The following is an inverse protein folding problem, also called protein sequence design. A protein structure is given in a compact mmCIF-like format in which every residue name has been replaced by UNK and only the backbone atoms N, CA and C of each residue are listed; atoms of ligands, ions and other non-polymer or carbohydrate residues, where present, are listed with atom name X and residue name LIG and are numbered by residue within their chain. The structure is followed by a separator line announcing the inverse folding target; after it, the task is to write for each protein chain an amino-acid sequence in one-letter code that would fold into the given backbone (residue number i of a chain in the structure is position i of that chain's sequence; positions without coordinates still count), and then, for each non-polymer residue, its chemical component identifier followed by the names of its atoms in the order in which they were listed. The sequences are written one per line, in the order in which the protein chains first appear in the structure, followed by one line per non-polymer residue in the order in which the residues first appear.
data_IF_841038756054
#
_entry.id   IF_841038756054
#
_cell.length_a   1.000
_cell.length_b   1.000
_cell.length_c   1.000
_cell.angle_alpha   90.00
_cell.angle_beta   90.00
_cell.angle_gamma   90.00
#
_symmetry.space_group_name_H-M   'P 1'
#
loop_
_entity.id
_entity.type
_entity.pdbx_description
1 polymer ?
#
# COMPACT_ATOMS: atom_id res chain seq x y z
N UNK A 1 -23.13 4.97 -11.81
CA UNK A 1 -22.74 3.68 -10.71
C UNK A 1 -21.48 2.86 -11.15
N UNK A 2 -20.95 2.45 -10.09
CA UNK A 2 -19.67 2.15 -10.63
C UNK A 2 -19.92 0.24 -10.93
N UNK A 3 -19.40 -0.23 -12.19
CA UNK A 3 -19.58 -1.40 -12.27
C UNK A 3 -18.05 -2.38 -11.43
N UNK A 4 -18.09 -3.85 -11.43
CA UNK A 4 -17.54 -4.26 -10.88
C UNK A 4 -15.60 -4.18 -11.36
N UNK A 5 -15.84 -4.02 -12.72
CA UNK A 5 -14.18 -3.91 -13.53
C UNK A 5 -14.02 -2.23 -13.59
N UNK A 6 -14.45 -1.33 -13.12
CA UNK A 6 -14.52 -0.17 -12.27
C UNK A 6 -14.01 0.03 -11.04
N UNK A 7 -14.48 -0.73 -9.99
CA UNK A 7 -14.14 -1.31 -9.06
C UNK A 7 -12.68 -1.38 -9.02
N UNK A 8 -12.63 -2.56 -9.62
CA UNK A 8 -11.19 -3.47 -9.63
C UNK A 8 -10.32 -2.55 -10.26
N UNK A 9 -10.35 -1.58 -11.68
CA UNK A 9 -9.87 -0.63 -11.95
C UNK A 9 -9.00 0.32 -11.28
N UNK A 10 -9.58 0.86 -10.60
CA UNK A 10 -9.28 2.04 -9.34
C UNK A 10 -8.39 1.32 -8.27
N UNK A 11 -8.38 0.15 -7.58
CA UNK A 11 -7.62 -0.22 -6.68
C UNK A 11 -6.68 -0.52 -7.61
N UNK A 12 -6.71 -1.69 -8.74
CA UNK A 12 -5.82 -2.03 -9.22
C UNK A 12 -4.40 -0.41 -9.78
N UNK A 13 -5.52 0.40 -10.16
CA UNK A 13 -4.81 1.61 -10.41
C UNK A 13 -3.47 2.17 -9.75
N UNK A 14 -4.30 2.07 -8.26
CA UNK A 14 -4.04 2.93 -6.77
C UNK A 14 -2.76 2.36 -6.70
N UNK A 15 -2.49 0.67 -7.18
CA UNK A 15 -1.48 0.11 -6.38
C UNK A 15 -0.30 0.21 -7.37
N UNK A 16 -0.70 0.17 -8.73
CA UNK A 16 0.60 0.39 -9.50
C UNK A 16 1.01 1.27 -9.50
N UNK A 17 0.51 2.43 -9.39
CA UNK A 17 1.14 4.24 -9.00
C UNK A 17 2.45 3.51 -8.25
N UNK A 18 2.29 2.88 -7.16
CA UNK A 18 3.79 2.72 -6.07
C UNK A 18 4.68 2.23 -7.52
N UNK A 19 4.27 1.58 -8.57
CA UNK A 19 5.51 1.43 -9.14
C UNK A 19 6.55 2.48 -9.95
N UNK A 20 5.28 3.83 -9.91
CA UNK A 20 5.95 4.62 -10.76
C UNK A 20 6.38 5.63 -10.03
N UNK A 21 6.67 5.38 -8.33
CA UNK A 21 7.32 6.06 -7.70
C UNK A 21 6.34 7.47 -7.75
N UNK A 22 4.91 7.59 -7.61
CA UNK A 22 4.21 8.90 -7.13
C UNK A 22 3.39 8.59 -6.41
N UNK A 23 3.62 8.73 -4.87
CA UNK A 23 2.56 8.24 -4.19
C UNK A 23 1.58 9.20 -3.94
N UNK A 24 2.16 10.21 -3.66
CA UNK A 24 1.26 11.92 -3.72
C UNK A 24 0.09 11.83 -4.65
N UNK A 25 0.78 11.32 -5.75
CA UNK A 25 -0.54 11.39 -6.87
C UNK A 25 -1.47 10.44 -6.50
N UNK A 26 -0.94 9.18 -6.71
CA UNK A 26 -1.83 7.78 -6.52
C UNK A 26 -2.51 8.30 -4.90
N UNK A 27 -2.52 8.79 -3.92
CA UNK A 27 -3.63 9.19 -2.79
C UNK A 27 -4.78 10.34 -3.74
N UNK A 28 -4.00 11.42 -4.06
CA UNK A 28 -5.08 12.50 -4.74
C UNK A 28 -5.96 11.83 -5.82
N UNK A 29 -5.54 10.75 -6.41
CA UNK A 29 -6.33 10.36 -7.70
C UNK A 29 -7.22 9.33 -6.81
N UNK A 30 -6.59 8.10 -6.09
CA UNK A 30 -7.82 7.65 -5.66
C UNK A 30 -8.41 6.98 -3.90
N UNK A 31 -7.51 8.21 -3.14
CA UNK A 31 -7.60 8.03 -1.35
C UNK A 31 -8.07 8.98 -1.40
N UNK A 32 -9.55 8.71 -0.58
CA UNK A 32 -10.77 9.25 -0.27
C UNK A 32 -9.88 10.53 0.97
N UNK A 33 -10.75 11.85 1.24
CA UNK A 33 -10.16 12.76 2.09
C UNK A 33 -10.46 12.01 3.94
N UNK A 34 -11.57 11.49 4.04
CA UNK A 34 -11.72 10.92 4.90
C UNK A 34 -11.43 9.23 5.12
N UNK A 35 -10.23 9.07 4.26
CA UNK A 35 -10.03 7.67 3.92
C UNK A 35 -9.39 7.21 5.67
N UNK A 36 -9.53 6.15 6.43
CA UNK A 36 -9.37 5.29 7.58
C UNK A 36 -8.63 3.71 6.98
N UNK A 37 -7.48 3.58 7.17
CA UNK A 37 -6.93 2.59 6.47
C UNK A 37 -6.81 1.52 8.02
N UNK A 38 -7.33 0.84 7.89
CA UNK A 38 -7.48 -0.63 9.26
C UNK A 38 -6.02 -1.76 9.01
N UNK A 39 -5.25 -1.22 10.04
CA UNK A 39 -4.05 -2.17 10.26
C UNK A 39 -4.64 -3.04 10.95
N UNK A 40 -3.26 -3.89 11.43
CA UNK A 40 -3.59 -4.73 12.72
C UNK A 40 -3.30 -4.55 13.94
N UNK A 41 -2.18 -3.23 14.05
CA UNK A 41 -1.96 -2.95 15.49
C UNK A 41 -2.96 -1.15 15.72
N UNK A 42 -4.13 -1.33 14.62
CA UNK A 42 -5.00 0.00 14.78
C UNK A 42 -5.35 0.42 13.51
N UNK A 43 -5.64 1.90 13.57
CA UNK A 43 -5.27 2.51 12.21
C UNK A 43 -4.72 3.50 12.03
N UNK A 44 -4.90 3.92 10.50
CA UNK A 44 -4.29 5.45 10.33
C UNK A 44 -5.09 6.26 9.30
N UNK A 45 -4.92 7.50 9.73
CA UNK A 45 -5.79 8.23 8.44
C UNK A 45 -4.77 8.86 7.50
N UNK A 46 -5.70 9.26 6.07
CA UNK A 46 -5.14 9.60 5.36
C UNK A 46 -3.59 9.88 5.72
N UNK A 47 -3.29 11.09 5.77
CA UNK A 47 -1.91 11.64 6.42
C UNK A 47 -0.99 11.05 7.42
N UNK A 48 -1.27 9.89 8.02
CA UNK A 48 -0.49 9.06 8.23
C UNK A 48 -0.08 8.31 7.66
N UNK A 49 -0.75 7.24 6.33
CA UNK A 49 -1.12 6.33 5.67
C UNK A 49 0.44 7.06 4.60
N UNK A 50 -0.16 8.24 3.90
CA UNK A 50 0.63 8.41 3.34
C UNK A 50 2.20 9.21 3.49
N UNK A 51 2.74 9.36 5.02
CA UNK A 51 3.50 9.58 5.17
C UNK A 51 4.23 8.38 5.85
N UNK A 52 4.06 7.16 5.87
CA UNK A 52 3.98 5.97 6.15
C UNK A 52 4.69 5.20 4.59
N UNK A 53 3.97 5.68 4.10
CA UNK A 53 4.69 5.16 2.28
C UNK A 53 5.52 6.13 1.59
N UNK A 54 5.14 7.31 2.08
CA UNK A 54 6.49 8.05 1.19
C UNK A 54 8.07 7.83 1.75
N UNK A 55 7.85 7.34 3.54
CA UNK A 55 9.27 6.94 4.11
C UNK A 55 9.43 5.55 3.63
N UNK A 56 8.35 4.78 3.08
CA UNK A 56 8.82 3.51 2.39
C UNK A 56 9.38 3.42 1.21
N UNK A 57 8.58 4.45 0.42
CA UNK A 57 9.45 5.11 -1.04
C UNK A 57 10.58 5.33 -0.86
N UNK A 58 10.67 5.93 -0.14
CA UNK A 58 12.31 6.76 0.68
C UNK A 58 13.22 5.59 0.47
N UNK A 59 13.06 4.65 1.46
CA UNK A 59 14.15 3.88 2.08
C UNK A 59 14.44 2.81 0.93
N UNK A 60 13.17 2.52 -0.24
CA UNK A 60 13.28 1.35 -1.00
C UNK A 60 12.80 1.99 -2.41
N UNK A 61 13.87 2.89 -2.92
CA UNK A 61 12.92 3.92 -4.04
C UNK A 61 13.56 2.83 -5.30
N UNK A 62 13.48 1.72 -5.55
CA UNK A 62 13.41 0.34 -6.41
C UNK A 62 11.78 -0.35 -5.90
N UNK A 63 11.21 0.05 -4.73
CA UNK A 63 9.72 -0.95 -4.84
C UNK A 63 9.39 -0.88 -5.75
N UNK A 64 8.33 -2.47 -5.74
CA UNK A 64 7.85 -2.72 -6.60
C UNK A 64 6.86 -3.37 -6.21
N UNK A 65 5.31 -3.49 -6.63
CA UNK A 65 4.46 -4.18 -6.06
C UNK A 65 3.59 -5.08 -7.14
N UNK A 66 3.49 -6.66 -7.04
CA UNK A 66 2.72 -7.05 -8.21
C UNK A 66 1.23 -7.54 -7.75
N UNK A 67 0.30 -7.48 -8.30
CA UNK A 67 -1.08 -7.65 -8.18
C UNK A 67 -1.02 -9.44 -8.23
N UNK A 68 -1.52 -10.29 -7.58
CA UNK A 68 -1.38 -11.78 -7.54
C UNK A 68 -2.93 -11.79 -8.44
N UNK A 69 -4.00 -11.69 -7.24
CA UNK A 69 -5.17 -11.37 -7.52
C UNK A 69 -5.95 -10.58 -7.02
N UNK A 70 -7.18 -10.06 -7.65
CA UNK A 70 -8.06 -9.27 -7.17
C UNK A 70 -9.40 -9.96 -7.00
N UNK A 71 -10.59 -9.89 -6.18
CA UNK A 71 -11.99 -10.40 -6.51
C UNK A 71 -12.85 -8.84 -6.28
N UNK A 72 -13.86 -9.21 -6.11
CA UNK A 72 -14.84 -7.79 -6.12
C UNK A 72 -16.31 -8.32 -6.00
N UNK A 73 -16.43 -7.68 -4.47
CA UNK A 73 -17.98 -8.01 -3.77
C UNK A 73 -18.52 -6.60 -3.55
N UNK A 74 -19.54 -6.46 -3.99
CA UNK A 74 -20.61 -5.23 -3.61
C UNK A 74 -19.65 -3.97 -4.01
N UNK A 75 -18.89 -3.02 -3.38
CA UNK A 75 -18.26 -1.85 -3.63
C UNK A 75 -16.67 -2.20 -3.29
N UNK A 76 -16.78 -3.67 -2.61
CA UNK A 76 -14.92 -3.91 -2.18
C UNK A 76 -14.22 -4.82 -2.78
N UNK A 77 -12.88 -4.15 -3.06
CA UNK A 77 -12.43 -5.15 -3.88
C UNK A 77 -10.88 -5.85 -2.87
N UNK A 78 -10.94 -7.30 -2.81
CA UNK A 78 -9.78 -7.66 -2.30
C UNK A 78 -8.59 -8.05 -3.33
N UNK A 79 -7.38 -7.45 -2.77
CA UNK A 79 -6.20 -7.57 -3.60
C UNK A 79 -5.40 -8.70 -3.07
N UNK A 80 -4.54 -9.51 -3.15
CA UNK A 80 -3.71 -9.99 -2.56
C UNK A 80 -2.23 -9.49 -3.34
N UNK A 81 -1.74 -8.68 -3.19
CA UNK A 81 -0.18 -8.39 -3.32
C UNK A 81 1.14 -8.46 -2.86
N UNK A 82 2.07 -8.31 -3.57
CA UNK A 82 3.56 -8.69 -2.91
C UNK A 82 4.21 -7.58 -3.35
N UNK A 83 4.78 -6.90 -2.75
CA UNK A 83 5.89 -6.08 -2.76
C UNK A 83 7.56 -6.31 -2.55
N UNK A 84 8.72 -5.73 -3.22
CA UNK A 84 9.73 -6.07 -2.96
C UNK A 84 10.64 -4.75 -3.01
N UNK A 85 12.07 -4.70 -2.68
CA UNK A 85 12.56 -3.69 -3.08
C UNK A 85 14.11 -3.78 -2.34
N UNK A 86 14.80 -2.90 -2.25
CA UNK A 86 16.18 -3.06 -1.07
C UNK A 86 16.05 -1.58 -0.53
N UNK A 87 16.86 -2.21 0.94
CA UNK A 87 16.88 -1.13 1.90
C UNK A 87 17.90 -0.10 1.59
N UNK A 88 17.98 0.84 0.95
CA UNK A 88 19.17 1.87 0.30
C UNK A 88 19.17 3.58 1.13
N UNK A 89 18.25 3.99 1.94
CA UNK A 89 18.09 4.49 2.48
C UNK A 89 17.45 4.41 4.18
N UNK A 90 17.59 5.56 4.70
CA UNK A 90 17.28 5.44 6.33
C UNK A 90 15.91 5.35 6.46
N UNK A 91 15.25 4.64 7.09
CA UNK A 91 13.75 4.13 7.28
C UNK A 91 13.20 3.85 8.56
N UNK A 92 13.09 5.23 9.31
CA UNK A 92 12.42 5.62 10.50
C UNK A 92 13.43 4.81 11.66
N UNK A 93 14.93 5.79 11.35
CA UNK A 93 16.03 5.62 11.77
C UNK A 93 16.81 4.37 11.46
N UNK A 94 16.71 3.38 11.11
CA UNK A 94 17.05 2.18 10.71
C UNK A 94 18.17 2.75 9.37
N UNK A 95 19.52 2.56 9.74
CA UNK A 95 20.21 3.46 8.54
C UNK A 95 20.12 2.36 7.25
N UNK A 96 20.49 2.24 5.99
CA UNK A 96 20.49 1.68 4.62
C UNK A 96 21.08 0.49 4.97
N UNK A 97 20.33 -0.68 5.14
CA UNK A 97 21.27 -2.29 5.40
C UNK A 97 21.52 -2.64 4.11
N UNK A 98 20.90 -2.66 2.87
CA UNK A 98 21.11 -3.24 1.66
C UNK A 98 20.49 -4.35 1.52
N UNK A 99 19.71 -4.96 2.25
CA UNK A 99 19.13 -6.22 2.41
C UNK A 99 17.38 -6.12 1.76
N UNK A 100 17.67 -7.31 1.12
CA UNK A 100 16.18 -7.12 0.00
C UNK A 100 14.95 -7.07 1.13
N UNK A 101 13.57 -6.31 0.94
CA UNK A 101 12.90 -6.57 1.41
C UNK A 101 11.60 -6.86 0.72
N UNK A 102 10.88 -7.88 1.13
CA UNK A 102 9.65 -8.28 0.62
C UNK A 102 8.69 -8.67 1.85
N UNK A 103 7.27 -7.77 1.18
CA UNK A 103 6.11 -8.18 2.27
C UNK A 103 4.95 -8.19 1.36
N UNK A 104 3.94 -9.82 1.55
CA UNK A 104 2.52 -9.89 1.40
C UNK A 104 1.60 -9.51 1.72
N UNK A 105 0.82 -9.02 1.12
CA UNK A 105 -0.36 -8.71 2.35
C UNK A 105 -1.90 -9.23 1.33
N UNK A 106 -2.70 -8.82 1.89
CA UNK A 106 -3.93 -8.87 1.63
C UNK A 106 -4.65 -8.04 1.69
N UNK A 107 -5.27 -6.97 1.06
CA UNK A 107 -5.92 -5.51 1.40
C UNK A 107 -7.56 -5.81 1.05
N UNK A 108 -8.65 -4.79 1.64
CA UNK A 108 -10.18 -5.08 1.33
C UNK A 108 -10.30 -3.10 1.36
N UNK A 109 -10.27 -2.92 -0.01
CA UNK A 109 -10.43 -1.73 -0.11
C UNK A 109 -12.15 -1.14 -0.43
N UNK A 110 -12.57 -0.54 0.29
CA UNK A 110 -14.01 -0.14 -0.09
C UNK A 110 -13.77 1.36 -0.79
N UNK A 111 -14.59 1.26 -1.84
CA UNK A 111 -15.03 2.30 -2.98
C UNK A 111 -16.32 3.26 -2.61
N UNK A 112 -16.10 4.47 -2.82
CA UNK A 112 -17.13 4.63 -2.97
C UNK A 112 -16.94 6.51 -3.41
N UNK A 113 -17.96 6.73 -4.34
CA UNK A 113 -17.42 8.28 -5.52
C UNK A 113 -16.05 7.91 -6.15
N UNK A 114 -15.87 7.12 -6.61
CA UNK A 114 -15.02 6.93 -7.48
C UNK A 114 -13.34 6.90 -6.59
N UNK A 115 -13.34 6.29 -5.14
CA UNK A 115 -12.30 6.86 -4.84
C UNK A 115 -12.52 5.82 -3.49
N UNK A 116 -10.86 5.41 -2.78
CA UNK A 116 -11.04 4.53 -2.20
C UNK A 116 -11.49 5.30 -0.20
N UNK A 117 -12.24 4.43 0.07
CA UNK A 117 -12.92 5.53 1.56
C UNK A 117 -12.57 4.71 2.46
N UNK A 118 -12.12 3.47 2.41
CA UNK A 118 -11.69 2.36 3.09
C UNK A 118 -10.91 1.04 2.96
N UNK A 119 -9.86 1.34 3.27
CA UNK A 119 -8.49 0.19 3.30
C UNK A 119 -8.35 -0.63 4.27
N UNK A 120 -8.36 -2.08 4.58
CA UNK A 120 -7.85 -2.82 5.50
C UNK A 120 -6.70 -3.47 4.88
N UNK A 121 -5.77 -3.98 5.67
CA UNK A 121 -4.66 -4.19 5.33
C UNK A 121 -4.17 -5.36 6.37
N UNK A 122 -3.61 -6.65 5.96
CA UNK A 122 -3.25 -7.90 6.47
C UNK A 122 -2.34 -8.11 6.04
N UNK A 123 -1.21 -7.93 6.94
CA UNK A 123 0.49 -8.66 6.79
C UNK A 123 1.38 -9.15 7.77
N UNK A 124 2.43 -9.47 7.40
CA UNK A 124 3.06 -9.69 8.81
C UNK A 124 4.15 -8.52 8.63
N UNK A 125 3.80 -7.73 9.29
CA UNK A 125 4.42 -6.56 9.57
C UNK A 125 5.58 -6.83 10.51
N UNK A 126 5.25 -7.76 11.69
CA UNK A 126 6.76 -7.81 12.61
C UNK A 126 7.59 -8.71 11.65
N UNK A 127 7.64 -9.11 10.65
CA UNK A 127 8.63 -9.96 10.08
C UNK A 127 9.08 -9.18 9.03
N UNK A 128 8.01 -7.95 8.62
CA UNK A 128 8.51 -6.99 7.10
C UNK A 128 9.58 -5.91 8.32
N UNK A 129 9.27 -5.37 9.37
CA UNK A 129 10.12 -4.47 9.70
C UNK A 129 11.48 -5.34 10.40
N UNK A 130 11.57 -6.52 10.90
CA UNK A 130 12.54 -7.15 11.00
C UNK A 130 14.18 -7.33 9.98
N UNK A 131 12.87 -7.07 8.68
CA UNK A 131 14.05 -7.28 7.44
C UNK A 131 15.06 -5.94 7.15
N UNK A 132 14.88 -4.94 7.68
CA UNK A 132 15.26 -3.52 7.72
C UNK A 132 16.41 -3.37 8.83
N UNK A 133 16.77 -4.17 9.81
CA UNK A 133 17.12 -4.39 10.72
C UNK A 133 18.18 -5.42 10.70
N UNK A 134 17.76 -6.30 9.62
CA UNK A 134 19.01 -7.65 9.53
C UNK A 134 20.45 -6.80 8.94
N UNK A 135 21.39 -7.58 9.28
CA UNK A 135 22.71 -6.81 8.21
C UNK A 135 22.92 -8.42 7.64
#
# INVERSE_FOLDING_TARGET
MNTFSEYKAIACCFYEAYNRKDVEKSFDDFIGPDLVNHTMGGSMDREKWLNFDRAFLSACPDLEITIKEQFVEGNKVVTHWTCRGTHKADFFGMPASENPIRLTGISIDSIENGKIKEHFVMADFTQFMQQFAKK
#
